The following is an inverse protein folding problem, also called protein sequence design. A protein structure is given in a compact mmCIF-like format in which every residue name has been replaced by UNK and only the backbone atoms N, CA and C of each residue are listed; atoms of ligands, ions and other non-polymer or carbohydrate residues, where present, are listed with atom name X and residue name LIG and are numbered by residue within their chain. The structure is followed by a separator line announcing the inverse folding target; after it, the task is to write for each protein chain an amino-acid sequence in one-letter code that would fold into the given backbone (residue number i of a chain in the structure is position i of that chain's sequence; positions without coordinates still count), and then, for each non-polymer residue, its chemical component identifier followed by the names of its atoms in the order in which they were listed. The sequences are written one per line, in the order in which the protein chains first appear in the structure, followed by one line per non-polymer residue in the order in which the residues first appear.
data_IF_324930414901
#
_entry.id   IF_324930414901
#
_cell.length_a   1.000
_cell.length_b   1.000
_cell.length_c   1.000
_cell.angle_alpha   90.00
_cell.angle_beta   90.00
_cell.angle_gamma   90.00
#
_symmetry.space_group_name_H-M   'P 1'
#
loop_
_entity.id
_entity.type
_entity.pdbx_description
1 polymer ?
#
# COMPACT_ATOMS: atom_id res chain seq x y z
N UNK A 1 -12.05 15.58 7.26
CA UNK A 1 -11.33 15.73 6.33
C UNK A 1 -9.75 15.65 5.64
N UNK A 2 -9.52 14.75 4.54
CA UNK A 2 -8.41 14.68 4.67
C UNK A 2 -7.08 15.59 4.84
N UNK A 3 -5.82 15.82 5.31
CA UNK A 3 -4.66 16.28 5.74
C UNK A 3 -4.39 16.99 3.57
N UNK A 4 -4.14 18.37 3.72
CA UNK A 4 -3.71 18.87 2.66
C UNK A 4 -2.68 17.97 1.98
N UNK A 5 -1.46 17.73 2.62
CA UNK A 5 -0.53 17.42 2.85
C UNK A 5 -0.23 15.63 1.95
N UNK A 6 -1.65 14.98 2.27
CA UNK A 6 -1.56 13.56 2.14
C UNK A 6 -2.52 13.87 0.84
N UNK A 7 -3.43 14.74 0.66
CA UNK A 7 -4.20 14.86 -0.79
C UNK A 7 -2.91 15.28 -1.88
N UNK A 8 -1.93 15.65 -1.70
CA UNK A 8 -1.13 16.53 -2.72
C UNK A 8 -0.58 15.35 -3.03
N UNK A 9 0.09 14.74 -2.37
CA UNK A 9 1.31 12.82 -2.34
C UNK A 9 0.58 12.11 -2.85
N UNK A 10 -0.85 11.95 -2.89
CA UNK A 10 -2.13 10.86 -3.76
C UNK A 10 -1.49 11.41 -5.01
N UNK A 11 -2.01 12.31 -5.36
CA UNK A 11 -2.09 12.76 -6.73
C UNK A 11 -0.46 13.08 -7.24
N UNK A 12 0.44 13.65 -6.82
CA UNK A 12 1.77 13.08 -7.16
C UNK A 12 1.88 11.62 -7.54
N UNK A 13 1.92 10.70 -6.67
CA UNK A 13 1.94 9.27 -6.89
C UNK A 13 1.41 9.23 -8.26
N UNK A 14 0.18 9.36 -7.65
CA UNK A 14 -0.79 8.73 -9.39
C UNK A 14 -0.24 8.85 -10.45
N UNK A 15 0.09 10.18 -10.61
CA UNK A 15 0.94 11.27 -11.83
C UNK A 15 1.90 10.51 -12.14
N UNK A 16 2.70 10.14 -11.24
CA UNK A 16 4.35 10.30 -11.36
C UNK A 16 5.27 9.09 -11.11
N UNK A 17 4.39 8.53 -10.50
CA UNK A 17 4.60 6.92 -10.33
C UNK A 17 4.04 5.97 -11.03
N UNK A 18 2.71 5.96 -10.82
CA UNK A 18 1.69 5.34 -11.98
C UNK A 18 1.57 5.63 -13.60
N UNK A 19 2.62 5.38 -13.76
CA UNK A 19 2.47 6.16 -15.10
C UNK A 19 1.85 5.14 -16.20
N UNK A 20 2.15 3.99 -16.01
CA UNK A 20 2.18 2.75 -16.67
C UNK A 20 0.83 1.95 -16.19
N UNK A 21 -0.52 2.33 -16.35
CA UNK A 21 -1.32 1.35 -15.58
C UNK A 21 -2.39 1.43 -17.42
N UNK A 22 -3.12 0.67 -17.05
CA UNK A 22 -4.72 0.71 -17.96
C UNK A 22 -5.50 1.72 -18.16
N UNK A 23 -6.15 2.04 -18.80
CA UNK A 23 -7.19 3.34 -18.63
C UNK A 23 -8.25 2.90 -17.74
N UNK A 24 -8.24 3.34 -16.69
CA UNK A 24 -9.08 3.35 -15.61
C UNK A 24 -10.42 4.12 -15.64
N UNK A 25 -11.70 3.73 -15.33
CA UNK A 25 -13.11 4.69 -15.09
C UNK A 25 -12.82 5.72 -13.95
N UNK A 26 -13.23 7.04 -13.93
CA UNK A 26 -12.88 7.78 -12.63
C UNK A 26 -13.35 6.81 -11.22
N UNK A 27 -14.42 5.86 -11.25
CA UNK A 27 -14.29 4.72 -10.00
C UNK A 27 -13.01 4.52 -9.55
N UNK A 28 -12.53 3.57 -10.71
CA UNK A 28 -11.36 3.16 -10.53
C UNK A 28 -10.62 3.72 -9.48
N UNK A 29 -10.27 5.00 -10.68
CA UNK A 29 -9.13 5.86 -9.90
C UNK A 29 -9.43 6.44 -8.98
N UNK A 30 -10.82 6.80 -8.16
CA UNK A 30 -11.07 6.84 -6.73
C UNK A 30 -10.36 5.93 -5.37
N UNK A 31 -10.95 4.18 -6.24
CA UNK A 31 -10.57 3.42 -5.29
C UNK A 31 -9.05 3.37 -5.15
N UNK A 32 -8.22 3.51 -6.49
CA UNK A 32 -6.74 3.81 -6.20
C UNK A 32 -6.62 4.89 -5.53
N UNK A 33 -6.83 5.81 -5.72
CA UNK A 33 -5.87 6.88 -4.75
C UNK A 33 -6.55 6.81 -3.45
N UNK A 34 -8.09 6.21 -2.73
CA UNK A 34 -8.09 5.98 -1.38
C UNK A 34 -6.81 4.65 -1.10
N UNK A 35 -6.53 4.04 -1.48
CA UNK A 35 -5.42 2.99 -1.39
C UNK A 35 -3.77 3.66 -0.64
N UNK A 36 -3.99 4.71 -1.83
CA UNK A 36 -2.92 5.51 -1.79
C UNK A 36 -2.17 6.31 -0.18
N UNK A 37 -3.90 6.73 -0.07
CA UNK A 37 -4.01 7.49 0.72
C UNK A 37 -3.90 6.55 1.77
N UNK A 38 -4.50 5.75 2.15
CA UNK A 38 -4.46 4.73 3.20
C UNK A 38 -3.53 4.80 3.68
N UNK A 39 -2.38 4.26 2.98
CA UNK A 39 -0.87 3.95 2.74
C UNK A 39 -0.43 4.90 3.39
N UNK A 40 -0.39 6.07 2.90
CA UNK A 40 0.49 7.36 3.40
C UNK A 40 -0.26 7.55 4.75
N UNK A 41 -1.55 8.15 5.05
CA UNK A 41 -2.03 8.14 6.67
C UNK A 41 -1.53 7.55 7.64
N UNK A 42 -1.60 5.69 7.20
CA UNK A 42 -1.51 4.86 8.13
C UNK A 42 0.35 4.66 8.47
N UNK A 43 1.10 4.73 7.16
CA UNK A 43 2.64 4.49 7.71
C UNK A 43 3.58 5.39 7.71
N UNK A 44 3.06 6.73 7.09
CA UNK A 44 3.78 7.82 6.22
C UNK A 44 3.93 9.19 7.42
N UNK A 45 2.15 9.57 7.67
CA UNK A 45 1.91 10.36 8.89
C UNK A 45 1.46 10.42 9.98
N UNK A 46 0.71 8.80 9.81
CA UNK A 46 0.32 8.56 10.96
C UNK A 46 -0.80 8.74 11.19
N UNK A 47 -1.47 9.63 10.61
CA UNK A 47 -3.13 10.05 10.55
C UNK A 47 -3.84 8.74 10.73
N UNK A 48 -4.39 8.07 11.84
CA UNK A 48 -4.96 7.17 11.93
C UNK A 48 -6.65 7.41 12.39
N UNK A 49 -6.76 8.87 12.13
CA UNK A 49 -8.26 9.25 11.81
C UNK A 49 -8.57 9.25 10.40
N UNK A 50 -7.77 8.90 9.64
CA UNK A 50 -8.16 8.63 8.17
C UNK A 50 -7.88 6.96 7.94
N UNK A 51 -7.28 6.89 8.85
CA UNK A 51 -7.24 5.14 8.67
C UNK A 51 -8.45 4.68 9.21
N UNK A 52 -9.01 4.84 10.30
CA UNK A 52 -10.42 4.69 10.81
C UNK A 52 -11.70 5.06 9.92
N UNK A 53 -11.56 6.19 8.84
CA UNK A 53 -12.40 6.41 8.16
C UNK A 53 -12.06 5.33 6.90
N UNK A 54 -11.36 5.21 6.54
CA UNK A 54 -10.80 4.14 5.33
C UNK A 54 -10.63 3.08 5.70
N UNK A 55 -10.78 2.52 6.80
CA UNK A 55 -11.02 0.88 7.03
C UNK A 55 -12.20 0.55 7.71
N UNK A 56 -12.72 -0.60 7.43
CA UNK A 56 -13.60 -1.20 8.50
C UNK A 56 -13.42 -1.43 9.23
N UNK A 57 -14.46 -1.21 10.30
CA UNK A 57 -13.88 -2.02 11.88
C UNK A 57 -14.16 -3.30 11.91
N UNK A 58 -14.64 -4.22 11.19
CA UNK A 58 -14.41 -5.35 11.13
C UNK A 58 -13.45 -6.13 9.92
N UNK A 59 -12.93 -5.26 9.42
CA UNK A 59 -11.60 -5.60 8.47
C UNK A 59 -11.65 -6.94 8.30
N UNK A 60 -11.33 -7.90 7.28
CA UNK A 60 -11.08 -9.01 7.38
C UNK A 60 -8.94 -9.27 7.49
N UNK A 61 -8.73 -9.54 7.81
CA UNK A 61 -6.91 -10.13 7.54
C UNK A 61 -6.97 -11.44 7.38
N UNK A 62 -5.71 -11.15 5.85
CA UNK A 62 -5.24 -12.55 5.81
C UNK A 62 -3.91 -12.83 6.25
N UNK A 63 -3.21 -11.62 5.92
CA UNK A 63 -1.63 -11.66 6.21
C UNK A 63 -1.81 -12.43 8.11
N UNK A 64 -1.00 -13.89 8.14
CA UNK A 64 -0.76 -14.73 9.33
C UNK A 64 0.21 -13.80 10.43
N UNK A 65 0.68 -12.82 10.17
CA UNK A 65 1.29 -11.87 11.39
C UNK A 65 0.85 -10.23 11.54
N UNK A 66 -0.60 -10.23 11.37
CA UNK A 66 -1.31 -8.82 11.81
C UNK A 66 -2.78 -9.50 12.07
N UNK A 67 -3.55 -9.24 13.10
CA UNK A 67 -4.67 -9.17 13.23
C UNK A 67 -5.71 -8.48 12.26
N UNK A 68 -6.77 -9.19 13.01
CA UNK A 68 -8.29 -8.83 12.04
C UNK A 68 -8.59 -7.34 12.79
N UNK A 69 -9.50 -6.41 11.87
CA UNK A 69 -10.02 -5.20 12.55
C UNK A 69 -8.93 -4.06 12.50
N UNK A 70 -9.51 -2.84 12.06
CA UNK A 70 -8.84 -1.39 11.95
C UNK A 70 -7.64 -1.02 13.11
N UNK A 71 -8.03 -1.81 13.74
CA UNK A 71 -7.04 -1.25 15.06
C UNK A 71 -6.16 -2.02 15.03
N UNK A 72 -5.95 -3.44 14.79
CA UNK A 72 -4.82 -4.31 14.39
C UNK A 72 -4.10 -3.85 13.26
N UNK A 73 -4.31 -3.07 12.29
CA UNK A 73 -3.58 -2.49 11.40
C UNK A 73 -2.72 -0.98 11.98
N UNK A 74 -3.07 -0.32 12.69
CA UNK A 74 -3.24 0.85 13.62
C UNK A 74 -1.53 0.32 14.47
N UNK A 75 -1.91 -1.01 15.16
CA UNK A 75 -0.70 -1.36 16.32
C UNK A 75 -0.03 -1.86 15.22
N UNK A 76 0.11 -2.64 14.33
CA UNK A 76 1.05 -2.77 12.67
C UNK A 76 1.93 -1.88 12.90
N UNK A 77 1.06 -0.56 11.82
CA UNK A 77 2.09 0.74 11.86
C UNK A 77 2.94 1.10 13.05
N UNK A 78 2.15 1.49 14.19
CA UNK A 78 2.84 1.36 14.82
C UNK A 78 4.21 0.48 15.29
N UNK A 79 3.99 -0.45 15.34
CA UNK A 79 5.16 -0.74 15.26
C UNK A 79 6.37 -0.48 14.50
N UNK A 80 5.83 -0.77 13.00
CA UNK A 80 6.66 -0.51 12.20
C UNK A 80 7.28 0.68 12.47
N UNK A 81 6.51 2.10 12.50
CA UNK A 81 7.56 3.20 13.17
C UNK A 81 8.07 3.02 14.13
N UNK A 82 8.45 2.26 14.65
CA UNK A 82 9.66 2.09 15.75
C UNK A 82 11.15 1.87 14.73
N UNK A 83 11.16 1.54 13.84
CA UNK A 83 12.55 0.90 13.00
C UNK A 83 13.54 2.45 13.08
N UNK A 84 14.53 2.10 12.84
CA UNK A 84 15.54 3.16 13.39
C UNK A 84 15.96 3.79 11.80
N UNK A 85 15.58 3.13 10.77
CA UNK A 85 15.29 4.13 9.00
C UNK A 85 13.56 3.12 8.65
N UNK A 86 12.95 4.53 8.63
CA UNK A 86 12.03 4.42 7.55
C UNK A 86 12.14 3.87 6.20
N UNK A 87 10.95 2.87 6.17
CA UNK A 87 10.91 1.86 4.96
C UNK A 87 10.43 3.86 4.11
N UNK A 88 10.97 3.07 2.56
CA UNK A 88 10.48 3.67 1.46
C UNK A 88 9.38 2.81 0.76
N UNK A 89 8.03 3.54 0.17
CA UNK A 89 6.86 2.63 -0.45
C UNK A 89 7.25 3.43 -1.80
N UNK A 90 7.93 1.94 -2.92
CA UNK A 90 7.63 2.45 -4.03
C UNK A 90 6.70 1.94 -5.00
N UNK A 91 5.84 2.45 -5.73
CA UNK A 91 4.47 1.94 -6.48
C UNK A 91 4.72 1.56 -7.62
N UNK A 92 4.44 0.49 -8.25
CA UNK A 92 4.90 -0.11 -9.40
C UNK A 92 3.22 0.01 -10.59
N UNK A 93 2.63 -0.64 -9.46
CA UNK A 93 1.22 -0.43 -10.45
C UNK A 93 -0.06 -0.47 -9.67
N UNK A 94 -1.33 -0.29 -9.61
CA UNK A 94 -2.34 -0.29 -9.29
C UNK A 94 -2.96 -0.29 -10.06
N UNK A 95 -4.31 -1.32 -10.15
CA UNK A 95 -5.20 -2.35 -10.83
C UNK A 95 -6.67 -2.37 -9.91
N UNK A 96 -7.14 -1.88 -10.82
CA UNK A 96 -9.03 -1.89 -9.98
C UNK A 96 -9.74 -3.08 -10.76
N UNK A 97 -10.23 -4.06 -10.33
CA UNK A 97 -11.61 -4.46 -11.03
C UNK A 97 -12.52 -5.01 -10.04
N UNK A 98 -13.87 -4.58 -10.39
CA UNK A 98 -14.84 -4.77 -9.45
C UNK A 98 -14.45 -3.92 -7.99
N UNK A 99 -14.43 -4.46 -6.82
CA UNK A 99 -14.24 -4.39 -5.63
C UNK A 99 -12.89 -4.14 -5.60
N UNK A 100 -12.08 -5.25 -6.45
CA UNK A 100 -10.78 -5.46 -5.84
C UNK A 100 -9.71 -4.50 -5.86
N UNK A 101 -9.01 -4.13 -5.50
CA UNK A 101 -7.58 -3.14 -5.36
C UNK A 101 -6.90 -3.23 -5.51
N UNK A 102 -5.75 -4.28 -6.80
CA UNK A 102 -4.86 -4.92 -6.43
C UNK A 102 -3.16 -3.50 -6.29
N UNK A 103 -2.51 -3.67 -5.74
CA UNK A 103 -1.22 -2.73 -5.65
C UNK A 103 -0.17 -3.63 -5.89
N UNK A 104 1.20 -3.55 -6.67
CA UNK A 104 2.22 -4.14 -6.20
C UNK A 104 3.49 -2.88 -5.88
N UNK A 105 4.06 -2.74 -5.58
CA UNK A 105 5.47 -2.09 -4.55
C UNK A 105 6.19 -2.38 -4.81
N UNK A 106 7.10 -1.94 -4.36
CA UNK A 106 9.19 -2.21 -3.70
C UNK A 106 8.62 -1.63 -2.07
N UNK A 107 9.34 -2.13 -1.24
CA UNK A 107 9.46 -1.63 -0.05
C UNK A 107 11.22 -1.55 -0.29
N UNK A 108 11.41 -0.53 0.23
CA UNK A 108 12.72 0.09 0.28
C UNK A 108 13.05 -0.02 1.81
N UNK A 109 14.02 -0.72 2.76
CA UNK A 109 14.17 -0.99 4.18
C UNK A 109 15.27 0.13 4.59
N UNK A 110 15.53 0.49 3.61
CA UNK A 110 16.65 1.96 3.74
C UNK A 110 18.27 1.03 4.57
N UNK A 111 18.35 -0.24 4.15
CA UNK A 111 19.42 -0.33 5.33
C UNK A 111 20.58 -1.05 4.05
N UNK A 112 20.65 -0.83 2.95
CA UNK A 112 21.22 -1.05 1.68
C UNK A 112 20.97 -2.64 1.39
N UNK A 113 19.58 -3.41 1.79
CA UNK A 113 19.46 -4.68 1.06
C UNK A 113 18.50 -4.00 0.27
N UNK A 114 18.40 -5.49 -1.25
CA UNK A 114 17.37 -4.96 -2.22
C UNK A 114 16.01 -4.55 -2.14
N UNK A 115 15.57 -4.33 -0.95
CA UNK A 115 14.22 -4.57 0.01
C UNK A 115 13.62 -5.65 -0.38
N UNK A 116 11.60 -5.41 -0.60
CA UNK A 116 10.68 -6.40 -0.53
C UNK A 116 9.94 -6.13 -2.17
N UNK A 117 9.63 -7.36 -2.67
CA UNK A 117 8.75 -7.09 -3.61
C UNK A 117 7.05 -7.70 -2.75
N UNK A 118 6.52 -6.37 -3.13
CA UNK A 118 4.97 -6.32 -2.11
C UNK A 118 4.07 -6.56 -3.23
N UNK A 119 2.43 -7.45 -2.76
CA UNK A 119 1.55 -7.23 -3.34
C UNK A 119 0.75 -7.86 -2.58
N UNK A 120 -0.27 -6.93 -3.02
CA UNK A 120 -1.63 -6.60 -1.72
C UNK A 120 -2.69 -6.59 -2.50
N UNK A 121 -3.85 -7.35 -2.22
CA UNK A 121 -5.24 -6.72 -2.97
C UNK A 121 -5.90 -6.64 -1.87
N UNK A 122 -6.75 -5.92 -1.86
CA UNK A 122 -8.12 -5.16 -0.66
C UNK A 122 -9.16 -5.04 -1.33
N UNK A 123 -10.28 -5.52 -0.70
CA UNK A 123 -11.55 -5.60 -0.85
C UNK A 123 -11.77 -4.47 -0.59
N UNK A 124 -12.56 -3.29 -1.75
CA UNK A 124 -12.72 -1.65 -0.83
C UNK A 124 -14.26 -1.58 -1.80
N UNK A 125 -15.42 -1.59 -0.56
CA UNK A 125 -17.00 -1.53 -0.72
C UNK A 125 -17.33 0.26 0.21
N UNK A 126 -18.28 0.88 -0.72
CA UNK A 126 -18.76 2.16 0.60
C UNK A 126 -17.99 2.98 0.49
N UNK A 127 -16.89 2.71 0.07
CA UNK A 127 -15.78 4.10 0.59
C UNK A 127 -14.50 3.71 1.39
N UNK A 128 -14.75 2.19 1.99
CA UNK A 128 -14.38 1.62 3.15
C UNK A 128 -13.05 0.37 2.71
N UNK A 129 -12.16 0.42 3.25
CA UNK A 129 -11.26 -0.81 2.99
C UNK A 129 -11.99 -2.30 3.61
N UNK A 130 -12.18 -2.99 3.00
CA UNK A 130 -12.97 -4.30 4.08
C UNK A 130 -12.46 -5.75 4.44
N UNK A 131 -11.47 -5.94 3.37
CA UNK A 131 -10.66 -7.30 3.30
C UNK A 131 -9.17 -7.10 2.88
N UNK A 132 -8.47 -7.77 3.21
CA UNK A 132 -6.91 -7.57 2.54
C UNK A 132 -6.11 -8.98 2.82
N UNK A 133 -5.47 -9.37 1.04
CA UNK A 133 -4.61 -10.38 1.21
C UNK A 133 -3.17 -9.64 0.53
N UNK A 134 -2.10 -10.52 1.10
CA UNK A 134 -0.42 -9.67 1.17
C UNK A 134 0.02 -11.05 0.46
N UNK A 135 1.42 -10.99 0.27
CA UNK A 135 2.65 -11.45 -0.28
C UNK A 135 3.70 -10.75 -0.38
N UNK A 136 4.70 -10.77 0.57
CA UNK A 136 5.96 -9.93 0.66
C UNK A 136 7.22 -10.85 0.04
N UNK A 137 7.99 -10.91 -0.64
CA UNK A 137 8.81 -11.65 -1.21
C UNK A 137 10.47 -10.34 -1.15
N UNK A 138 11.42 -11.01 -0.25
CA UNK A 138 13.04 -10.60 -0.28
C UNK A 138 13.41 -10.88 -1.57
N UNK A 139 13.54 -9.53 -2.22
CA UNK A 139 14.28 -9.62 -3.53
C UNK A 139 15.64 -10.15 -3.46
N UNK A 140 16.18 -11.06 -4.13
CA UNK A 140 17.05 -11.63 -4.43
C UNK A 140 18.29 -10.37 -4.58
N UNK A 141 19.92 -11.21 -4.36
CA UNK A 141 20.69 -9.85 -4.73
C UNK A 141 21.00 -9.94 -6.62
N UNK A 142 21.60 -9.15 -7.00
CA UNK A 142 21.63 -8.96 -8.60
C UNK A 142 22.21 -10.08 -9.11
N UNK A 143 23.68 -10.48 -8.21
CA UNK A 143 23.96 -11.90 -8.78
C UNK A 143 23.28 -13.31 -8.80
N UNK A 144 22.20 -13.21 -8.21
CA UNK A 144 21.60 -14.70 -8.61
C UNK A 144 20.38 -14.36 -10.14
N UNK A 145 20.16 -13.74 -9.85
CA UNK A 145 19.39 -12.89 -11.11
C UNK A 145 19.70 -13.72 -12.45
N UNK A 146 18.83 -14.33 -13.08
CA UNK A 146 18.78 -15.04 -14.15
C UNK A 146 18.26 -14.25 -15.67
N UNK A 147 18.12 -12.83 -15.22
CA UNK A 147 17.13 -12.05 -16.43
C UNK A 147 18.07 -10.53 -15.87
N UNK A 148 17.56 -9.28 -16.86
CA UNK A 148 18.11 -8.61 -16.30
C UNK A 148 16.67 -7.44 -16.25
N UNK A 149 15.52 -7.90 -16.47
CA UNK A 149 14.23 -7.55 -16.27
C UNK A 149 13.65 -6.88 -14.69
N UNK A 150 14.62 -7.34 -14.05
CA UNK A 150 14.11 -7.61 -12.83
C UNK A 150 12.69 -7.93 -11.95
N UNK A 151 12.29 -7.37 -10.60
CA UNK A 151 11.33 -8.77 -10.10
C UNK A 151 10.05 -7.50 -10.28
N UNK A 152 9.84 -6.24 -11.04
CA UNK A 152 8.48 -5.14 -11.55
C UNK A 152 8.52 -4.77 -12.55
#
# INVERSE_FOLDING_TARGET
MSNPTVTAEVEKIWKEQLTDQPKQTPDQIRAAKALIELFLATFKYHDYSVTRRLVRKDYIQHNLTVGTGQDSIIEFAEREALRETPAIINYKRLLVDGEYVFVQFHVDLSDGSPGLNCMEILRFNDGQFTEHWDVAATIPPASEHKNKNGPF
#
